data_IF_637746690733
#
_entry.id   IF_637746690733
#
_cell.length_a   1.000
_cell.length_b   1.000
_cell.length_c   1.000
_cell.angle_alpha   90.00
_cell.angle_beta   90.00
_cell.angle_gamma   90.00
#
_symmetry.space_group_name_H-M   'P 1'
#
loop_
_entity.id
_entity.type
_entity.pdbx_description
1 polymer ?
#
# COMPACT_ATOMS: atom_id res chain seq x y z
N UNK A 1 -40.96 -12.96 -46.99
CA UNK A 1 -40.56 -12.03 -45.88
C UNK A 1 -39.68 -12.72 -44.75
N UNK A 2 -38.81 -13.15 -44.67
CA UNK A 2 -38.27 -13.73 -43.12
C UNK A 2 -37.99 -12.97 -42.41
N UNK A 3 -38.90 -13.10 -41.15
CA UNK A 3 -38.59 -12.22 -40.06
C UNK A 3 -36.95 -12.99 -39.28
N UNK A 4 -36.19 -11.70 -39.38
CA UNK A 4 -34.49 -12.51 -38.38
C UNK A 4 -35.22 -12.08 -37.04
N UNK A 5 -35.47 -13.03 -36.39
CA UNK A 5 -35.56 -12.69 -34.88
C UNK A 5 -34.06 -12.29 -34.02
N UNK A 6 -34.22 -11.35 -33.98
CA UNK A 6 -32.39 -11.08 -33.24
C UNK A 6 -32.98 -11.73 -31.88
N UNK A 7 -31.16 -12.31 -31.69
CA UNK A 7 -31.77 -13.11 -30.63
C UNK A 7 -30.53 -12.34 -29.32
N UNK A 8 -30.79 -11.49 -28.82
CA UNK A 8 -30.78 -10.44 -27.86
C UNK A 8 -30.23 -11.40 -26.88
N UNK A 9 -30.58 -12.54 -26.28
CA UNK A 9 -30.31 -13.59 -25.09
C UNK A 9 -29.00 -14.04 -25.68
N UNK A 10 -28.15 -14.01 -26.58
CA UNK A 10 -27.28 -15.02 -27.14
C UNK A 10 -25.95 -13.66 -26.82
N UNK A 11 -26.02 -12.34 -27.29
CA UNK A 11 -25.18 -11.11 -26.96
C UNK A 11 -25.21 -11.18 -25.55
N UNK A 12 -26.50 -10.76 -24.74
CA UNK A 12 -26.71 -10.91 -23.12
C UNK A 12 -25.39 -12.15 -22.66
N UNK A 13 -25.54 -13.36 -23.01
CA UNK A 13 -24.84 -14.29 -22.38
C UNK A 13 -23.31 -14.21 -22.91
N UNK A 14 -23.11 -13.90 -23.53
CA UNK A 14 -21.36 -13.57 -24.31
C UNK A 14 -21.06 -12.43 -23.50
N UNK A 15 -21.78 -11.33 -23.50
CA UNK A 15 -21.71 -10.41 -22.48
C UNK A 15 -21.13 -10.20 -20.57
N UNK A 16 -22.60 -11.31 -20.37
CA UNK A 16 -22.40 -12.02 -19.01
C UNK A 16 -21.01 -12.91 -18.70
N UNK A 17 -21.00 -13.60 -20.02
CA UNK A 17 -19.73 -14.56 -19.88
C UNK A 17 -18.52 -13.99 -19.92
N UNK A 18 -17.82 -12.69 -20.91
CA UNK A 18 -16.80 -11.71 -20.76
C UNK A 18 -16.80 -11.08 -19.47
N UNK A 19 -17.71 -10.40 -19.00
CA UNK A 19 -18.00 -10.02 -17.61
C UNK A 19 -17.53 -10.71 -16.69
N UNK A 20 -18.03 -12.02 -16.82
CA UNK A 20 -17.47 -13.29 -15.60
C UNK A 20 -16.28 -13.55 -15.79
N UNK A 21 -15.41 -13.61 -16.97
CA UNK A 21 -14.23 -13.85 -17.13
C UNK A 21 -13.42 -13.15 -16.89
N UNK A 22 -13.56 -11.61 -17.20
CA UNK A 22 -12.99 -10.08 -16.81
C UNK A 22 -12.67 -10.21 -15.60
N UNK A 23 -13.84 -10.89 -14.59
CA UNK A 23 -13.79 -10.57 -13.12
C UNK A 23 -12.70 -11.54 -12.85
N UNK A 24 -12.49 -12.87 -13.56
CA UNK A 24 -11.33 -13.85 -12.72
C UNK A 24 -10.33 -13.74 -13.19
N UNK A 25 -9.82 -12.80 -14.05
CA UNK A 25 -8.71 -12.66 -14.68
C UNK A 25 -8.23 -10.86 -14.05
N UNK A 26 -7.16 -10.73 -13.51
CA UNK A 26 -6.70 -9.73 -13.03
C UNK A 26 -5.05 -9.55 -13.04
N UNK A 27 -4.66 -8.41 -13.10
CA UNK A 27 -2.77 -8.40 -14.23
C UNK A 27 -2.12 -8.18 -12.48
N UNK A 28 -1.37 -8.95 -13.37
CA UNK A 28 0.05 -8.84 -12.07
C UNK A 28 0.87 -7.69 -12.76
N UNK A 29 1.85 -6.59 -11.92
CA UNK A 29 3.04 -6.04 -12.51
C UNK A 29 3.89 -6.54 -11.04
N UNK A 30 4.81 -6.89 -11.90
CA UNK A 30 6.30 -7.04 -11.40
C UNK A 30 7.42 -5.66 -11.84
N UNK A 31 7.21 -5.14 -11.09
CA UNK A 31 8.05 -3.45 -11.41
C UNK A 31 9.66 -3.67 -10.93
N UNK A 32 9.95 -4.72 -9.81
CA UNK A 32 11.35 -4.87 -9.58
C UNK A 32 11.67 -3.86 -8.12
N UNK A 33 12.79 -3.48 -8.27
CA UNK A 33 13.30 -1.93 -7.49
C UNK A 33 13.22 -0.69 -8.35
N UNK A 34 12.88 0.43 -7.21
CA UNK A 34 12.41 1.68 -8.21
C UNK A 34 13.22 2.33 -6.89
N UNK A 35 13.00 3.67 -6.74
CA UNK A 35 13.32 4.86 -6.22
C UNK A 35 12.10 5.26 -5.55
N UNK A 36 11.70 6.18 -4.27
CA UNK A 36 10.72 6.26 -3.81
C UNK A 36 9.83 6.54 -4.20
N UNK A 37 9.74 8.15 -5.74
CA UNK A 37 9.75 9.16 -5.91
C UNK A 37 8.76 8.08 -7.43
N UNK A 38 9.57 7.04 -8.15
CA UNK A 38 9.04 6.48 -9.25
C UNK A 38 7.98 5.27 -8.52
N UNK A 39 8.06 4.78 -7.71
CA UNK A 39 7.03 4.26 -7.01
C UNK A 39 5.89 4.50 -6.45
N UNK A 40 5.58 5.67 -6.45
CA UNK A 40 4.35 6.27 -5.95
C UNK A 40 3.67 7.14 -6.76
N UNK A 41 4.51 7.37 -7.98
CA UNK A 41 4.04 8.16 -8.85
C UNK A 41 3.20 6.44 -10.44
N UNK A 42 3.76 5.38 -9.86
CA UNK A 42 3.25 4.06 -10.80
C UNK A 42 2.18 3.87 -9.82
N UNK A 43 2.28 4.05 -8.60
CA UNK A 43 0.88 3.97 -7.74
C UNK A 43 -0.09 4.26 -7.70
N UNK A 44 0.09 5.73 -8.48
CA UNK A 44 -0.74 6.59 -8.84
C UNK A 44 -1.53 6.92 -10.17
N UNK A 45 -0.11 6.20 -10.81
CA UNK A 45 -0.87 6.47 -12.16
C UNK A 45 -2.00 5.10 -12.37
N UNK A 46 -1.23 3.87 -12.01
CA UNK A 46 -2.90 2.83 -12.21
C UNK A 46 -4.09 3.08 -11.13
N UNK A 47 -3.78 3.99 -10.18
CA UNK A 47 -5.21 4.31 -9.47
C UNK A 47 -5.88 5.57 -10.42
N UNK A 48 -5.31 6.41 -11.03
CA UNK A 48 -6.12 7.38 -11.99
C UNK A 48 -6.35 6.28 -12.99
N UNK A 49 -5.57 5.66 -13.91
CA UNK A 49 -6.21 5.22 -14.68
C UNK A 49 -7.18 3.84 -14.81
N UNK A 50 -7.41 3.20 -13.01
CA UNK A 50 -8.31 2.40 -12.77
C UNK A 50 -9.53 3.54 -12.47
N UNK A 51 -9.65 4.73 -12.49
CA UNK A 51 -10.78 5.74 -11.97
C UNK A 51 -11.62 5.81 -13.30
N UNK A 52 -10.59 5.68 -14.74
CA UNK A 52 -11.09 5.91 -16.11
C UNK A 52 -11.59 4.98 -16.57
N UNK A 53 -11.31 3.92 -15.99
CA UNK A 53 -11.97 2.39 -16.59
C UNK A 53 -10.99 2.02 -17.84
N UNK A 54 -10.04 2.22 -17.84
CA UNK A 54 -8.72 2.08 -18.77
C UNK A 54 -7.63 1.03 -17.96
N UNK A 55 -7.77 0.62 -16.51
CA UNK A 55 -7.01 -0.80 -16.15
C UNK A 55 -8.10 -1.57 -15.68
N UNK A 56 -7.39 -2.39 -15.80
CA UNK A 56 -8.24 -3.80 -15.06
C UNK A 56 -7.35 -4.03 -13.32
N UNK A 57 -8.36 -4.86 -12.63
CA UNK A 57 -7.91 -5.28 -10.98
C UNK A 57 -6.49 -5.62 -11.10
N UNK A 58 -5.66 -4.93 -10.23
CA UNK A 58 -3.94 -4.99 -10.68
C UNK A 58 -3.08 -4.96 -9.33
N UNK A 59 -2.72 -5.98 -9.02
CA UNK A 59 -1.43 -6.71 -8.15
C UNK A 59 -0.30 -5.86 -8.52
N UNK A 60 0.26 -5.26 -8.00
CA UNK A 60 1.85 -4.69 -8.23
C UNK A 60 2.80 -5.40 -7.34
N UNK A 61 3.88 -5.57 -7.47
CA UNK A 61 4.75 -6.35 -6.18
C UNK A 61 5.92 -5.34 -6.73
N UNK A 62 6.74 -4.92 -5.83
CA UNK A 62 7.77 -4.27 -6.01
C UNK A 62 8.64 -4.11 -4.35
N UNK A 63 9.89 -3.51 -4.98
CA UNK A 63 10.69 -3.24 -4.02
C UNK A 63 11.51 -2.22 -4.16
N UNK A 64 12.15 -1.29 -3.17
CA UNK A 64 13.04 0.17 -3.19
C UNK A 64 14.66 0.13 -3.28
N UNK A 65 14.56 0.84 -4.38
CA UNK A 65 16.03 1.18 -4.17
C UNK A 65 16.67 2.79 -4.92
N UNK A 66 16.67 3.92 -3.89
CA UNK A 66 17.98 3.41 -2.22
C UNK A 66 16.66 3.46 -1.34
N UNK A 67 16.97 2.72 -0.39
CA UNK A 67 15.85 3.02 0.49
C UNK A 67 14.76 4.27 0.26
N UNK A 68 14.00 4.02 0.99
CA UNK A 68 12.80 5.20 0.74
C UNK A 68 12.05 5.54 2.39
N UNK A 69 11.94 6.68 2.53
CA UNK A 69 10.92 6.95 3.84
C UNK A 69 9.37 7.62 3.08
N UNK A 70 8.46 7.12 3.17
CA UNK A 70 7.42 7.44 2.95
C UNK A 70 6.63 8.23 3.94
N UNK A 71 6.23 9.21 3.47
CA UNK A 71 5.27 10.37 4.67
C UNK A 71 3.72 9.60 4.20
N UNK A 72 2.78 9.68 5.37
CA UNK A 72 1.49 9.74 5.15
C UNK A 72 0.94 10.73 4.51
N UNK A 73 -0.22 10.69 3.93
CA UNK A 73 -0.72 12.24 3.25
C UNK A 73 -0.62 13.28 4.44
N UNK A 74 -1.05 13.27 5.25
CA UNK A 74 -1.48 14.31 6.36
C UNK A 74 -0.30 14.69 7.22
N UNK A 75 0.81 13.68 7.16
CA UNK A 75 1.74 14.03 7.93
C UNK A 75 2.59 15.46 7.44
N UNK A 76 2.80 16.33 8.61
CA UNK A 76 4.21 17.34 8.34
C UNK A 76 5.71 16.88 7.89
N UNK A 77 6.23 16.65 7.17
CA UNK A 77 7.62 16.48 7.11
C UNK A 77 8.80 16.57 8.17
N UNK A 78 8.41 18.11 8.37
CA UNK A 78 9.70 18.57 9.48
C UNK A 78 9.30 18.23 11.28
N UNK A 79 7.73 17.62 11.38
CA UNK A 79 7.74 17.35 12.94
C UNK A 79 7.67 15.53 12.80
N UNK A 80 8.28 14.64 11.74
CA UNK A 80 8.08 13.60 11.74
C UNK A 80 9.20 12.95 11.16
N UNK A 81 10.45 13.69 10.03
CA UNK A 81 11.39 13.10 9.76
C UNK A 81 12.74 13.75 10.00
N UNK A 82 13.52 13.44 10.31
CA UNK A 82 15.15 14.24 10.55
C UNK A 82 15.17 13.91 8.54
N UNK A 83 15.20 15.07 7.53
CA UNK A 83 15.61 14.91 6.85
C UNK A 83 16.86 15.36 6.12
N UNK A 84 17.72 16.01 7.05
CA UNK A 84 19.16 15.79 6.88
C UNK A 84 20.18 14.21 7.40
N UNK A 85 19.10 13.61 7.99
CA UNK A 85 19.71 12.20 8.35
C UNK A 85 18.95 11.40 7.26
N UNK A 86 17.63 11.39 6.73
CA UNK A 86 17.87 10.73 5.36
C UNK A 86 18.86 10.95 4.12
N UNK A 87 19.28 12.43 4.22
CA UNK A 87 19.70 12.76 3.04
C UNK A 87 21.05 11.99 2.70
N UNK A 88 22.17 11.91 4.62
CA UNK A 88 23.23 11.81 4.68
C UNK A 88 23.64 10.07 4.50
N UNK A 89 21.91 9.20 4.44
CA UNK A 89 22.15 8.01 4.42
C UNK A 89 21.56 7.67 3.10
N UNK A 90 21.11 8.46 2.09
CA UNK A 90 21.02 8.21 0.64
C UNK A 90 19.28 7.71 0.47
N UNK A 91 18.19 7.61 1.86
CA UNK A 91 17.12 7.63 1.98
C UNK A 91 15.85 8.97 1.25
N UNK A 92 15.70 8.50 0.44
CA UNK A 92 14.80 8.99 -0.16
C UNK A 92 13.51 9.60 0.68
N UNK A 93 13.07 10.81 0.69
CA UNK A 93 11.44 11.28 0.75
C UNK A 93 10.21 11.60 0.22
N UNK A 94 9.81 10.65 0.08
CA UNK A 94 8.28 10.72 -0.54
C UNK A 94 7.11 11.00 0.12
N UNK A 95 5.62 11.53 -0.15
CA UNK A 95 4.88 11.50 0.29
C UNK A 95 3.78 10.26 -0.73
N UNK A 96 3.23 9.24 0.34
CA UNK A 96 2.03 8.33 -0.75
C UNK A 96 0.24 9.31 -0.80
N UNK A 97 -0.20 9.10 -1.55
CA UNK A 97 -1.76 9.20 -1.82
C UNK A 97 -2.17 8.29 -0.19
N UNK A 98 -1.77 7.44 0.26
CA UNK A 98 -2.79 6.73 1.54
C UNK A 98 -2.53 7.92 2.84
N UNK A 99 -3.32 7.69 4.04
CA UNK A 99 -3.22 8.67 5.18
C UNK A 99 -2.05 7.14 5.65
N UNK A 100 -2.16 7.60 7.23
CA UNK A 100 -0.90 6.62 8.10
C UNK A 100 0.00 7.69 8.41
N UNK A 101 1.25 7.05 9.19
CA UNK A 101 2.23 7.56 9.69
C UNK A 101 3.71 6.94 8.88
N UNK A 102 4.77 7.68 9.32
CA UNK A 102 6.14 7.60 8.01
C UNK A 102 6.26 5.91 8.45
N UNK A 103 6.85 5.37 6.95
CA UNK A 103 7.48 4.13 6.97
C UNK A 103 8.65 3.91 6.44
N UNK A 104 9.71 3.62 7.02
CA UNK A 104 10.94 3.35 5.83
C UNK A 104 10.70 2.11 5.28
N UNK A 105 11.09 2.17 4.13
CA UNK A 105 10.83 1.09 3.23
C UNK A 105 12.55 0.50 2.44
N UNK A 106 12.98 -0.49 2.94
CA UNK A 106 14.29 -0.93 2.68
C UNK A 106 13.56 -2.45 2.28
N UNK A 107 14.29 -3.54 3.43
CA UNK A 107 14.28 -5.07 3.08
C UNK A 107 12.83 -5.58 3.12
N UNK A 108 12.19 -5.69 2.43
CA UNK A 108 10.60 -5.36 2.26
C UNK A 108 10.46 -6.05 0.85
N UNK A 109 9.14 -6.95 0.63
CA UNK A 109 8.14 -6.76 -0.35
C UNK A 109 6.99 -5.58 0.25
N UNK A 110 7.19 -5.17 -1.36
CA UNK A 110 5.78 -3.84 -1.28
C UNK A 110 4.89 -4.64 -2.09
N UNK A 111 3.79 -4.35 -1.97
CA UNK A 111 2.43 -4.76 -2.45
C UNK A 111 1.28 -3.31 -2.78
N UNK A 112 0.80 -3.29 -3.95
CA UNK A 112 -0.26 -2.89 -4.02
C UNK A 112 -1.19 -3.40 -4.74
N UNK A 113 -2.47 -3.33 -4.40
CA UNK A 113 -3.53 -3.54 -4.92
C UNK A 113 -4.65 -2.49 -5.04
N UNK A 114 -5.15 -2.54 -6.55
CA UNK A 114 -5.53 -1.52 -7.47
C UNK A 114 -7.02 -1.78 -8.41
N UNK A 115 -8.32 -1.58 -7.82
CA UNK A 115 -9.66 -1.93 -8.21
C UNK A 115 -10.08 -0.74 -7.72
N UNK A 116 -12.11 -1.44 -8.73
CA UNK A 116 -12.92 -0.64 -8.59
C UNK A 116 -13.73 -0.59 -7.45
N UNK A 117 -13.92 0.30 -6.34
CA UNK A 117 -14.95 0.47 -5.30
C UNK A 117 -16.08 -0.44 -5.15
N UNK A 118 -16.60 -1.76 -4.44
CA UNK A 118 -17.76 -2.53 -4.40
C UNK A 118 -17.54 -3.59 -5.22
N UNK A 119 -16.07 -3.91 -5.76
CA UNK A 119 -16.08 -5.30 -6.29
C UNK A 119 -15.46 -6.12 -5.78
N UNK A 120 -16.34 -6.91 -6.25
CA UNK A 120 -16.05 -8.43 -5.22
C UNK A 120 -14.77 -8.95 -5.02
N UNK A 121 -14.22 -9.29 -4.40
CA UNK A 121 -14.55 -9.84 -2.80
C UNK A 121 -14.99 -8.78 -1.41
N UNK A 122 -13.80 -7.11 -2.12
CA UNK A 122 -13.43 -6.27 -1.27
C UNK A 122 -14.70 -5.65 -0.46
N UNK A 123 -15.83 -5.53 -1.18
CA UNK A 123 -17.02 -4.24 -1.15
C UNK A 123 -16.88 -3.19 -0.74
N UNK A 124 -17.43 -2.28 -0.08
CA UNK A 124 -18.02 -1.23 -0.48
C UNK A 124 -16.76 0.03 0.89
N UNK A 125 -16.14 -0.96 2.10
CA UNK A 125 -15.86 0.08 2.95
C UNK A 125 -14.21 -0.81 3.14
N UNK A 126 -13.43 0.37 3.39
CA UNK A 126 -12.43 0.10 3.74
C UNK A 126 -12.08 -1.29 4.89
N UNK A 127 -12.43 -1.61 5.81
CA UNK A 127 -12.86 -2.73 6.68
C UNK A 127 -12.90 -3.76 5.67
N UNK A 128 -14.04 -3.94 4.74
CA UNK A 128 -13.73 -5.04 4.42
C UNK A 128 -12.75 -5.45 3.25
N UNK A 129 -12.32 -4.52 2.59
CA UNK A 129 -11.00 -4.29 1.91
C UNK A 129 -10.12 -4.65 2.64
N UNK A 130 -9.53 -4.63 3.73
CA UNK A 130 -8.56 -4.46 4.48
C UNK A 130 -8.42 -5.99 5.16
N UNK A 131 -9.52 -6.52 5.19
CA UNK A 131 -9.91 -8.15 5.66
C UNK A 131 -9.74 -9.65 4.58
N UNK A 132 -10.29 -8.85 3.45
CA UNK A 132 -9.62 -9.89 2.49
C UNK A 132 -8.18 -9.95 2.21
N UNK A 133 -7.86 -8.53 2.05
CA UNK A 133 -6.34 -8.56 1.44
C UNK A 133 -5.49 -9.27 2.94
N UNK A 134 -5.98 -8.33 3.85
CA UNK A 134 -4.95 -9.66 5.47
C UNK A 134 -5.39 -10.12 4.90
N UNK A 135 -6.04 -11.43 4.95
CA UNK A 135 -6.28 -12.85 4.41
C UNK A 135 -5.62 -13.64 3.25
N UNK A 136 -5.28 -12.75 2.46
CA UNK A 136 -4.28 -12.88 1.47
C UNK A 136 -3.20 -13.03 2.02
N UNK A 137 -2.72 -11.72 2.72
CA UNK A 137 -1.73 -12.10 3.26
C UNK A 137 -0.45 -13.04 4.36
N UNK A 138 -1.86 -13.41 5.19
CA UNK A 138 -1.88 -14.35 6.28
C UNK A 138 -1.29 -15.41 5.66
N UNK A 139 -1.95 -15.95 4.63
CA UNK A 139 -1.82 -17.18 4.24
C UNK A 139 -0.72 -17.45 3.30
N UNK A 140 -0.61 -16.14 2.72
CA UNK A 140 1.17 -16.28 2.62
C UNK A 140 2.13 -16.68 3.22
N UNK A 141 1.92 -15.79 4.34
CA UNK A 141 3.15 -15.78 5.60
C UNK A 141 2.91 -17.47 6.27
N UNK A 142 1.31 -17.64 6.51
CA UNK A 142 1.53 -19.04 6.81
C UNK A 142 2.27 -20.10 6.29
N UNK A 143 2.23 -19.86 4.94
CA UNK A 143 3.33 -21.22 4.15
C UNK A 143 4.72 -21.17 4.26
N UNK A 144 5.43 -20.35 5.13
CA UNK A 144 6.42 -20.34 6.05
C UNK A 144 6.51 -21.26 6.81
N UNK A 145 5.61 -21.85 7.21
CA UNK A 145 5.34 -22.18 8.78
C UNK A 145 5.56 -21.06 9.78
N UNK A 146 5.13 -20.17 9.80
CA UNK A 146 4.94 -19.11 10.56
C UNK A 146 4.21 -18.75 11.65
N UNK A 147 3.85 -18.75 12.70
CA UNK A 147 2.81 -18.65 13.63
C UNK A 147 2.32 -16.89 13.45
N UNK A 148 1.90 -16.93 12.45
CA UNK A 148 1.38 -15.60 11.89
C UNK A 148 -0.24 -15.47 12.83
N UNK A 149 -0.40 -14.38 13.04
CA UNK A 149 -2.29 -14.36 13.52
C UNK A 149 -2.25 -12.96 13.11
N UNK A 150 -3.54 -13.21 13.23
CA UNK A 150 -4.30 -11.47 12.71
C UNK A 150 -4.78 -11.02 14.18
N UNK A 151 -5.06 -9.79 14.49
CA UNK A 151 -5.30 -8.88 15.55
C UNK A 151 -6.50 -8.25 14.83
N UNK A 152 -8.05 -8.84 15.42
CA UNK A 152 -9.18 -8.96 14.96
C UNK A 152 -9.42 -7.22 15.70
N UNK A 153 -10.19 -6.95 14.64
CA UNK A 153 -11.00 -5.17 15.05
C UNK A 153 -11.68 -4.88 16.20
N UNK A 154 -11.55 -6.07 17.29
CA UNK A 154 -12.56 -5.95 18.50
C UNK A 154 -11.56 -5.45 20.05
N UNK A 155 -10.17 -5.52 19.81
CA UNK A 155 -9.29 -5.06 20.68
C UNK A 155 -9.49 -3.45 20.96
N UNK A 156 -10.67 -2.84 20.59
CA UNK A 156 -10.17 -1.35 20.93
C UNK A 156 -9.59 -1.21 21.88
N UNK A 157 -9.52 -2.14 23.37
CA UNK A 157 -8.67 -1.79 24.60
C UNK A 157 -7.60 -1.73 24.87
N UNK A 158 -6.79 -2.47 23.80
CA UNK A 158 -5.33 -2.77 23.28
C UNK A 158 -5.15 -1.52 23.34
N UNK A 159 -5.52 -0.63 21.54
CA UNK A 159 -5.36 0.82 21.62
C UNK A 159 -5.66 1.68 22.41
N UNK A 160 -6.54 1.36 23.24
CA UNK A 160 -6.82 2.84 24.75
C UNK A 160 -5.64 2.44 25.71
N UNK A 161 -5.16 1.47 25.90
CA UNK A 161 -3.98 0.79 27.28
C UNK A 161 -2.78 2.10 26.70
N UNK A 162 -2.44 2.82 25.73
CA UNK A 162 -1.43 3.93 25.29
C UNK A 162 -1.90 5.12 24.74
N UNK A 163 -2.84 5.87 25.40
CA UNK A 163 -3.21 7.12 24.87
C UNK A 163 -2.25 8.10 24.91
N UNK A 164 -1.09 7.92 25.49
CA UNK A 164 -0.09 8.95 24.90
C UNK A 164 1.08 8.92 23.45
N UNK A 165 0.77 7.72 23.31
CA UNK A 165 1.95 7.80 22.38
C UNK A 165 1.30 8.12 21.06
N UNK A 166 1.44 9.47 20.32
CA UNK A 166 1.31 10.29 19.40
C UNK A 166 2.50 10.12 18.40
N UNK A 167 3.49 8.89 18.40
CA UNK A 167 4.15 8.22 17.19
C UNK A 167 4.43 8.09 16.00
N UNK A 168 5.35 8.91 15.93
CA UNK A 168 5.90 9.53 14.33
C UNK A 168 5.47 7.95 13.57
N UNK A 169 5.90 6.79 13.94
CA UNK A 169 5.93 5.93 13.21
C UNK A 169 5.12 4.67 13.12
N UNK A 170 4.40 4.38 11.89
CA UNK A 170 3.51 3.42 11.55
C UNK A 170 3.45 1.99 12.15
N UNK A 171 4.44 1.88 12.42
CA UNK A 171 4.42 0.05 13.03
C UNK A 171 4.10 0.01 14.33
N UNK A 172 4.66 1.59 14.91
CA UNK A 172 4.25 1.56 16.79
C UNK A 172 2.84 1.60 16.93
N UNK A 173 2.13 1.67 16.25
CA UNK A 173 0.49 1.69 16.37
C UNK A 173 -0.43 1.10 15.62
N UNK A 174 -1.46 0.03 16.77
CA UNK A 174 -2.03 -0.82 16.51
C UNK A 174 -2.96 -0.18 15.31
N UNK A 175 -3.49 -0.76 14.16
CA UNK A 175 -4.13 -0.17 13.10
C UNK A 175 -5.00 -1.78 12.92
N UNK A 176 -6.24 -1.38 11.78
CA UNK A 176 -7.48 -2.66 11.77
C UNK A 176 -6.32 -3.35 11.12
N UNK A 177 -6.79 -4.85 11.33
CA UNK A 177 -6.36 -5.90 10.77
C UNK A 177 -5.01 -6.08 10.48
N UNK A 178 -4.21 -6.07 11.72
CA UNK A 178 -2.83 -6.34 11.27
C UNK A 178 -2.32 -7.21 11.32
N UNK A 179 -1.28 -7.98 10.70
CA UNK A 179 -0.53 -9.60 10.59
C UNK A 179 0.72 -9.20 11.71
N UNK A 180 0.63 -10.18 12.78
CA UNK A 180 1.41 -10.30 13.79
C UNK A 180 2.17 -11.32 13.78
N UNK A 181 3.43 -11.74 14.02
CA UNK A 181 3.83 -12.96 14.35
C UNK A 181 4.50 -12.43 15.96
N UNK A 182 4.44 -13.28 16.73
CA UNK A 182 4.37 -13.30 18.15
C UNK A 182 4.13 -11.74 18.99
N UNK A 183 2.96 -11.42 18.54
CA UNK A 183 2.42 -10.39 19.13
C UNK A 183 2.98 -8.77 18.42
N UNK A 184 4.09 -9.10 17.46
CA UNK A 184 4.82 -7.65 16.98
C UNK A 184 4.33 -8.18 15.41
N UNK A 185 3.95 -6.61 14.86
CA UNK A 185 4.01 -6.41 13.54
C UNK A 185 4.57 -7.08 12.77
N UNK A 186 4.46 -7.27 11.55
CA UNK A 186 5.36 -7.60 10.30
C UNK A 186 4.82 -7.47 9.00
N UNK A 187 3.59 -7.16 9.08
CA UNK A 187 2.90 -6.07 7.77
C UNK A 187 2.24 -5.10 8.09
N UNK A 188 2.58 -3.97 7.40
CA UNK A 188 2.21 -2.65 7.67
C UNK A 188 0.89 -2.24 6.21
N UNK A 189 -0.28 -1.88 6.29
CA UNK A 189 -1.09 -1.69 5.02
C UNK A 189 -1.78 0.12 5.62
N UNK A 190 -1.97 0.60 4.42
CA UNK A 190 -2.74 2.03 3.99
C UNK A 190 -3.60 1.60 2.88
N UNK A 191 -4.48 2.55 2.99
CA UNK A 191 -5.69 2.89 2.03
C UNK A 191 -6.19 4.12 1.32
N UNK A 192 -6.58 3.66 0.26
CA UNK A 192 -6.72 5.26 -0.60
C UNK A 192 -8.16 5.09 -0.94
N UNK A 193 -9.10 5.72 -1.07
CA UNK A 193 -10.23 5.48 -1.75
C UNK A 193 -10.78 6.88 -2.23
N UNK A 194 -11.42 7.08 -3.29
CA UNK A 194 -12.42 7.87 -4.12
C UNK A 194 -12.57 7.55 -5.50
N UNK A 195 -12.94 8.55 -5.99
CA UNK A 195 -13.31 8.32 -7.89
C UNK A 195 -13.75 7.29 -8.23
N UNK A 196 -14.24 6.50 -7.27
CA UNK A 196 -14.99 4.76 -7.64
C UNK A 196 -13.65 4.18 -7.44
N UNK A 197 -12.90 4.28 -7.21
CA UNK A 197 -11.45 2.96 -7.39
C UNK A 197 -10.99 3.23 -5.62
N UNK A 198 -10.21 1.91 -5.00
CA UNK A 198 -9.69 2.16 -3.88
C UNK A 198 -7.97 1.51 -4.38
N UNK A 199 -6.96 1.92 -3.99
CA UNK A 199 -5.82 1.82 -3.98
C UNK A 199 -5.23 0.96 -1.98
N UNK A 200 -4.78 -0.28 -2.32
CA UNK A 200 -4.44 -0.61 -0.82
C UNK A 200 -3.11 -1.14 -0.90
N UNK A 201 -2.26 -0.45 -0.49
CA UNK A 201 -0.61 -0.94 -0.05
C UNK A 201 -0.22 -1.29 0.88
N UNK A 202 1.18 -1.83 1.18
CA UNK A 202 1.05 -2.52 2.34
C UNK A 202 3.09 -2.63 2.37
N UNK A 203 3.34 -2.85 3.34
CA UNK A 203 4.89 -3.42 3.57
C UNK A 203 5.01 -4.79 4.13
N UNK A 204 5.97 -5.93 3.55
CA UNK A 204 5.68 -7.24 4.42
C UNK A 204 7.52 -7.21 4.68
N UNK A 205 7.99 -7.02 5.97
CA UNK A 205 9.12 -6.96 6.37
C UNK A 205 9.95 -8.16 6.21
N UNK A 206 10.73 -8.14 5.55
CA UNK A 206 11.68 -9.20 5.17
C UNK A 206 13.16 -9.29 6.23
N UNK A 207 12.89 -7.90 6.31
CA UNK A 207 14.17 -7.57 7.69
C UNK A 207 14.12 -6.27 8.15
N UNK A 208 14.57 -5.93 9.45
CA UNK A 208 13.98 -4.98 9.62
C UNK A 208 15.08 -4.08 10.83
N UNK A 209 15.72 -2.89 10.27
CA UNK A 209 16.76 -2.25 11.40
C UNK A 209 15.89 -1.08 11.93
N UNK A 210 16.19 -1.11 13.29
CA UNK A 210 15.45 -0.41 14.22
C UNK A 210 16.12 1.25 14.26
N UNK A 211 17.40 0.96 14.24
CA UNK A 211 18.65 1.68 14.69
C UNK A 211 18.66 2.61 13.51
N UNK A 212 18.08 2.34 12.01
CA UNK A 212 18.23 3.24 11.00
C UNK A 212 16.87 4.45 11.39
N UNK A 213 16.03 3.57 11.70
CA UNK A 213 14.70 4.13 11.97
C UNK A 213 14.14 4.93 12.90
N UNK A 214 15.19 4.84 13.83
CA UNK A 214 15.45 5.65 15.04
C UNK A 214 16.67 7.35 14.16
N UNK A 215 17.32 6.80 13.08
CA UNK A 215 18.10 7.76 12.83
C UNK A 215 17.47 9.07 12.44
N UNK A 216 16.38 8.50 11.22
CA UNK A 216 15.54 9.40 10.60
C UNK A 216 14.05 9.44 11.08
N UNK A 217 14.06 9.42 12.24
CA UNK A 217 12.49 10.26 12.50
C UNK A 217 12.57 10.96 13.36
N UNK A 218 11.56 11.51 13.84
CA UNK A 218 12.02 12.60 15.34
C UNK A 218 10.55 11.66 15.89
N UNK A 219 10.86 11.65 17.38
CA UNK A 219 10.14 11.65 18.36
C UNK A 219 10.95 12.43 19.93
N UNK A 220 9.71 12.13 20.75
CA UNK A 220 9.47 13.09 22.06
C UNK A 220 10.61 12.59 22.79
N UNK A 221 10.44 11.36 23.10
CA UNK A 221 11.46 9.79 24.21
C UNK A 221 12.22 10.19 23.41
N UNK A 222 13.62 9.83 24.74
CA UNK A 222 14.83 9.10 24.43
C UNK A 222 14.59 8.20 23.01
N UNK A 223 16.00 8.11 22.68
CA UNK A 223 16.15 7.05 21.94
C UNK A 223 16.18 5.73 22.31
N UNK A 224 16.44 5.57 23.43
CA UNK A 224 16.93 4.06 23.92
C UNK A 224 14.92 3.38 24.10
N UNK A 225 14.62 4.33 24.59
CA UNK A 225 13.03 4.21 25.07
C UNK A 225 12.53 3.96 23.61
N UNK A 226 12.53 4.56 22.51
CA UNK A 226 12.28 4.72 21.39
C UNK A 226 12.41 3.28 20.75
N UNK A 227 13.67 2.57 20.83
CA UNK A 227 14.26 1.46 20.37
C UNK A 227 13.58 0.53 20.70
N UNK A 228 13.44 0.46 22.26
CA UNK A 228 13.01 -0.49 22.90
C UNK A 228 11.19 -1.16 22.73
N UNK A 229 10.62 -0.02 22.51
CA UNK A 229 9.45 0.26 21.57
C UNK A 229 8.88 -0.53 20.37
N UNK A 230 10.02 0.12 19.70
CA UNK A 230 10.25 -0.87 17.88
C UNK A 230 10.66 -2.10 18.21
N UNK A 231 11.28 -2.51 19.00
CA UNK A 231 12.04 -4.01 19.07
C UNK A 231 10.78 -4.49 19.93
N UNK A 232 9.41 -4.19 20.57
CA UNK A 232 8.42 -4.68 21.27
C UNK A 232 7.21 -5.07 20.36
N UNK A 233 7.56 -4.14 19.84
CA UNK A 233 6.25 -3.94 18.62
C UNK A 233 6.17 -4.58 17.33
N UNK A 234 7.73 -4.78 17.11
CA UNK A 234 7.80 -4.59 15.03
C UNK A 234 8.43 -6.16 15.25
N UNK A 235 8.32 -6.46 14.22
CA UNK A 235 8.96 -7.42 13.51
C UNK A 235 9.85 -7.88 11.99
N UNK A 236 10.23 -8.77 11.78
CA UNK A 236 10.56 -9.30 10.10
C UNK A 236 10.17 -10.65 10.00
N UNK A 237 10.18 -11.06 8.95
CA UNK A 237 9.82 -12.55 8.65
C UNK A 237 11.29 -13.39 8.91
N UNK A 238 12.11 -12.99 8.78
CA UNK A 238 13.61 -13.70 8.68
C UNK A 238 14.56 -13.65 9.78
N UNK A 239 13.37 -12.63 10.98
CA UNK A 239 14.12 -13.25 12.36
C UNK A 239 13.13 -14.43 13.17
N UNK A 240 12.29 -14.78 12.52
CA UNK A 240 11.57 -16.22 12.93
C UNK A 240 12.16 -17.42 12.10
N UNK A 241 12.34 -17.09 11.12
CA UNK A 241 13.17 -18.23 10.13
C UNK A 241 14.40 -19.19 10.61
N UNK A 242 14.45 -20.37 9.60
CA UNK A 242 16.01 -21.04 10.03
C UNK A 242 16.56 -20.46 9.40
N UNK A 243 15.87 -20.27 8.31
CA UNK A 243 16.20 -19.94 6.57
C UNK A 243 15.46 -18.92 5.86
N UNK A 244 16.62 -17.99 5.52
CA UNK A 244 16.25 -16.74 5.06
C UNK A 244 15.65 -16.99 3.96
N UNK A 245 14.22 -16.08 3.96
CA UNK A 245 13.37 -16.11 2.76
C UNK A 245 13.95 -14.91 1.51
N UNK A 246 13.94 -15.18 0.74
CA UNK A 246 13.96 -13.76 -0.45
C UNK A 246 13.18 -12.80 -0.59
N UNK A 247 13.36 -11.59 -1.45
CA UNK A 247 12.42 -10.73 -2.11
C UNK A 247 11.16 -11.93 -3.04
N UNK A 248 11.98 -12.56 -4.06
CA UNK A 248 11.11 -13.29 -4.93
C UNK A 248 10.56 -14.42 -4.55
N UNK A 249 11.06 -14.96 -3.48
CA UNK A 249 10.51 -16.44 -2.80
C UNK A 249 8.81 -16.17 -2.22
N UNK A 250 9.16 -14.61 -1.58
CA UNK A 250 7.74 -14.32 -0.58
C UNK A 250 7.41 -13.69 -1.93
N UNK A 251 7.21 -12.85 -3.00
CA UNK A 251 7.05 -12.42 -3.72
C UNK A 251 5.80 -13.71 -4.65
N UNK A 252 6.57 -14.98 -5.21
CA UNK A 252 5.99 -15.70 -5.56
C UNK A 252 4.90 -16.48 -4.49
N UNK A 253 5.21 -16.28 -3.04
CA UNK A 253 4.31 -17.40 -2.14
C UNK A 253 3.30 -15.87 -1.93
N UNK A 254 3.76 -14.55 -1.83
CA UNK A 254 2.08 -13.92 -2.03
C UNK A 254 1.23 -13.64 -3.37
N UNK A 255 1.83 -13.67 -4.35
CA UNK A 255 0.92 -14.00 -5.84
C UNK A 255 0.22 -15.39 -5.64
N UNK A 256 0.41 -16.26 -5.21
CA UNK A 256 -0.19 -17.55 -5.48
C UNK A 256 -0.86 -17.58 -4.26
N UNK A 257 -0.91 -17.17 -3.35
CA UNK A 257 -2.11 -16.51 -2.08
C UNK A 257 -2.94 -15.75 -2.61
N UNK A 258 -3.08 -15.14 -3.22
CA UNK A 258 -3.75 -13.94 -4.32
C UNK A 258 -4.89 -14.55 -4.64
N UNK A 259 -4.18 -15.53 -5.88
CA UNK A 259 -4.80 -16.44 -6.66
C UNK A 259 -5.96 -17.58 -6.09
N UNK A 260 -5.19 -18.05 -5.14
CA UNK A 260 -6.35 -19.11 -4.11
C UNK A 260 -7.26 -18.61 -3.55
N UNK A 261 -7.28 -17.61 -2.66
CA UNK A 261 -7.75 -16.80 -1.82
C UNK A 261 -8.99 -16.01 -2.62
N UNK A 262 -8.52 -15.13 -3.50
CA UNK A 262 -9.53 -14.56 -4.47
C UNK A 262 -10.42 -15.27 -5.65
N UNK A 263 -10.07 -16.50 -5.79
CA UNK A 263 -10.33 -17.11 -6.84
C UNK A 263 -10.24 -16.60 -8.61
N UNK A 264 -8.67 -16.08 -8.58
CA UNK A 264 -8.66 -15.50 -9.65
C UNK A 264 -7.72 -15.90 -10.35
N UNK A 265 -6.97 -15.38 -11.35
CA UNK A 265 -5.62 -15.68 -12.54
C UNK A 265 -4.98 -14.85 -12.48
N UNK A 266 -4.15 -14.45 -11.90
CA UNK A 266 -2.75 -13.61 -12.42
C UNK A 266 -2.25 -13.69 -13.38
N UNK A 267 -2.81 -12.86 -14.91
CA UNK A 267 -1.85 -12.43 -15.79
C UNK A 267 -0.56 -11.24 -15.57
N UNK A 268 0.83 -12.40 -16.00
CA UNK A 268 1.70 -11.07 -15.72
C UNK A 268 1.66 -9.86 -17.23
N UNK A 269 1.77 -8.82 -16.83
CA UNK A 269 1.62 -7.75 -17.38
C UNK A 269 2.75 -6.23 -17.40
N UNK A 270 2.22 -5.22 -18.00
CA UNK A 270 3.25 -4.13 -18.21
C UNK A 270 2.47 -2.67 -18.18
N UNK A 271 2.76 -1.89 -17.34
CA UNK A 271 2.06 -0.33 -17.45
C UNK A 271 1.66 -0.50 -19.33
N UNK A 272 0.23 0.23 -19.13
CA UNK A 272 -0.08 0.58 -20.54
C UNK A 272 0.68 1.82 -21.30
N UNK A 273 0.66 2.10 -22.63
CA UNK A 273 1.07 3.24 -22.49
C UNK A 273 0.47 4.53 -22.03
N UNK A 274 -0.65 4.47 -21.89
CA UNK A 274 -1.39 5.84 -20.49
C UNK A 274 -1.17 5.48 -19.33
N UNK A 275 -0.85 4.70 -19.12
CA UNK A 275 0.10 4.49 -17.39
C UNK A 275 1.32 5.05 -17.42
N UNK A 276 1.80 4.59 -18.61
CA UNK A 276 3.44 5.52 -18.67
C UNK A 276 3.62 6.93 -18.59
N UNK A 277 2.55 7.06 -19.39
CA UNK A 277 2.66 8.78 -19.61
C UNK A 277 2.10 9.58 -18.20
N UNK A 278 0.90 8.94 -17.79
CA UNK A 278 0.44 9.09 -16.26
C UNK A 278 2.11 9.21 -15.63
N UNK A 279 2.33 8.01 -15.59
CA UNK A 279 3.35 8.17 -14.38
C UNK A 279 4.75 9.11 -14.16
N UNK A 280 4.91 9.11 -16.23
CA UNK A 280 6.43 10.33 -16.07
C UNK A 280 5.53 11.70 -16.16
N UNK A 281 4.28 11.94 -16.44
CA UNK A 281 3.72 13.35 -15.76
C UNK A 281 4.12 13.05 -14.43
N UNK A 282 3.23 12.32 -13.97
CA UNK A 282 2.88 12.69 -12.18
C UNK A 282 4.51 12.70 -11.28
N UNK A 283 5.20 11.78 -12.13
CA UNK A 283 6.78 11.93 -11.85
C UNK A 283 7.31 13.29 -11.29
N UNK A 284 7.69 13.80 -12.76
CA UNK A 284 7.96 15.51 -13.30
C UNK A 284 7.08 16.59 -12.41
N UNK A 285 5.74 16.24 -12.42
CA UNK A 285 5.47 17.20 -11.84
C UNK A 285 4.90 17.30 -10.36
N UNK A 286 4.68 16.09 -9.87
CA UNK A 286 4.21 15.79 -8.40
C UNK A 286 5.55 15.35 -7.75
N UNK A 287 5.83 13.90 -8.02
CA UNK A 287 7.08 13.40 -6.83
C UNK A 287 8.18 13.22 -7.22
N UNK A 288 8.59 14.03 -8.08
CA UNK A 288 9.80 14.51 -7.81
C UNK A 288 10.20 16.52 -7.32
N UNK A 289 8.67 16.61 -6.85
CA UNK A 289 8.83 18.02 -6.47
C UNK A 289 9.08 18.15 -4.74
N UNK A 290 9.26 18.99 -4.33
CA UNK A 290 9.67 19.01 -2.70
C UNK A 290 8.28 19.80 -2.03
N UNK A 291 7.20 20.33 -2.73
CA UNK A 291 6.38 20.96 -2.45
C UNK A 291 5.08 20.25 -2.11
N UNK A 292 5.26 18.82 -2.46
CA UNK A 292 4.51 17.90 -2.58
C UNK A 292 4.80 17.04 -1.49
N UNK A 293 6.40 16.33 -1.53
CA UNK A 293 6.75 15.86 -0.41
C UNK A 293 6.89 16.59 0.86
N UNK A 294 6.95 17.40 1.14
CA UNK A 294 7.55 17.72 2.15
C UNK A 294 6.56 19.29 2.59
N UNK A 295 5.63 19.65 1.70
CA UNK A 295 4.83 20.61 2.07
C UNK A 295 3.34 20.46 1.68
N UNK A 296 2.76 19.53 1.42
CA UNK A 296 1.47 19.26 1.09
C UNK A 296 0.25 19.73 1.71
N UNK A 297 0.65 19.62 3.10
CA UNK A 297 -0.39 19.98 4.28
C UNK A 297 -0.57 21.67 3.96
N UNK A 298 0.08 22.12 3.03
CA UNK A 298 -0.05 23.90 3.17
C UNK A 298 -1.51 23.64 1.37
N UNK A 299 -1.25 23.35 0.54
CA UNK A 299 -1.54 23.37 -0.88
C UNK A 299 -3.51 23.20 -0.52
N UNK A 300 -3.73 22.31 0.56
CA UNK A 300 -5.27 22.24 0.35
C UNK A 300 -5.72 23.77 1.24
N UNK A 301 -4.89 24.20 2.12
CA UNK A 301 -5.72 25.33 3.03
C UNK A 301 -6.17 26.50 1.56
N UNK A 302 -4.60 26.64 0.44
CA UNK A 302 -4.90 27.83 -0.55
C UNK A 302 -6.66 27.33 -1.68
N UNK A 303 -6.44 25.82 -1.83
CA UNK A 303 -7.45 25.62 -2.88
C UNK A 303 -8.65 25.98 -1.87
N UNK A 304 -9.31 25.61 -1.17
CA UNK A 304 -10.32 26.09 -0.18
C UNK A 304 -10.47 27.58 -0.28
N UNK A 305 -9.54 28.39 -0.05
CA UNK A 305 -9.61 29.92 -0.16
C UNK A 305 -10.32 30.28 -1.56
N UNK A 306 -10.11 29.75 -2.45
CA UNK A 306 -9.96 29.99 -4.07
C UNK A 306 -11.30 30.08 -4.63
N UNK A 307 -12.08 28.65 -4.38
CA UNK A 307 -13.37 28.42 -4.31
C UNK A 307 -14.65 28.89 -3.62
N UNK A 308 -14.48 30.05 -2.71
CA UNK A 308 -15.10 30.86 -2.47
C UNK A 308 -15.18 32.45 -2.44
N UNK A 309 -14.16 32.38 -3.65
CA UNK A 309 -14.27 33.71 -4.83
C UNK A 309 -14.68 34.17 -5.45
N UNK A 310 -15.63 32.86 -6.63
CA UNK A 310 -16.46 33.45 -7.47
C UNK A 310 -17.78 32.84 -7.40
N UNK A 311 -18.74 32.69 -6.44
CA UNK A 311 -19.90 33.01 -6.09
C UNK A 311 -20.34 34.41 -5.79
N UNK A 312 -20.54 35.40 -6.09
CA UNK A 312 -20.77 36.47 -6.06
C UNK A 312 -21.33 37.24 -7.17
#
# INVERSE_FOLDING_TARGET
MLHFVRNDNFFDFLRLHQDYITMKTWRYLDTGFSNGYENMAVDEAIYLSCQQGNSPPTIRLYGWTPPALSLGYFQKAGESVDLSACAQRGIDVVRRLSGGRAVLHDQELTYSLICPEGMPPFGTTVLEAYKVIGECLLHALKGFHLDVQWVPYRDKYVCLRHPHTRNVNCFSSPSWYEITIEGKKVCGSAQKRGGGTFLQHGSILLEHDEEILADVLCFKKGREDFLSELRSTTTSINRHLKVKVGFYELQARVLKSFEEHLGVTLNKGMLSEYEHELKDRLLKEKYARSEWNLNACHIHNNSVTNVKAHVA
#
